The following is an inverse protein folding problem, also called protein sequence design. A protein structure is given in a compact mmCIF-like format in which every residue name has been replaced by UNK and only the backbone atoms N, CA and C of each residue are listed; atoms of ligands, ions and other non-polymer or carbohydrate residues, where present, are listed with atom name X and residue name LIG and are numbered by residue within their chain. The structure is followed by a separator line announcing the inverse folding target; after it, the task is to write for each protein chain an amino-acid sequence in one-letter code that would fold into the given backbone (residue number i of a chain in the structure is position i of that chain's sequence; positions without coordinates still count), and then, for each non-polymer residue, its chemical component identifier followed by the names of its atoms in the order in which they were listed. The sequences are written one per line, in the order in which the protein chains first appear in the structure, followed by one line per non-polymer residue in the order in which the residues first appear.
data_IF_446259838879
#
_entry.id   IF_446259838879
#
_cell.length_a   1.000
_cell.length_b   1.000
_cell.length_c   1.000
_cell.angle_alpha   90.00
_cell.angle_beta   90.00
_cell.angle_gamma   90.00
#
_symmetry.space_group_name_H-M   'P 1'
#
loop_
_entity.id
_entity.type
_entity.pdbx_description
1 polymer ?
#
# COMPACT_ATOMS: atom_id res chain seq x y z
N UNK A 1 -8.81 3.59 -5.60
CA UNK A 1 -7.62 2.31 -5.19
C UNK A 1 -6.55 2.75 -5.19
N UNK A 2 -5.77 2.37 -3.80
CA UNK A 2 -4.44 2.16 -4.54
C UNK A 2 -3.23 1.27 -4.86
N UNK A 3 -2.61 1.26 -5.60
CA UNK A 3 -1.66 0.62 -6.63
C UNK A 3 -0.71 0.69 -6.18
N UNK A 4 0.80 -0.69 -5.79
CA UNK A 4 1.75 -0.17 -5.67
C UNK A 4 2.27 -1.43 -6.14
N UNK A 5 3.85 -0.98 -7.07
CA UNK A 5 4.78 -2.15 -7.40
C UNK A 5 5.39 -2.63 -5.98
N UNK A 6 5.66 -3.82 -5.65
CA UNK A 6 5.80 -4.43 -4.39
C UNK A 6 6.90 -5.70 -4.79
N UNK A 7 7.96 -5.74 -3.93
CA UNK A 7 8.99 -6.89 -4.20
C UNK A 7 8.82 -7.26 -2.69
N UNK A 8 8.53 -8.72 -2.36
CA UNK A 8 8.30 -9.54 -0.85
C UNK A 8 8.74 -10.81 -0.89
N UNK A 9 9.88 -11.28 -0.50
CA UNK A 9 10.05 -12.61 0.26
C UNK A 9 9.28 -13.14 0.95
N UNK A 10 8.87 -14.46 0.22
CA UNK A 10 7.84 -15.29 1.41
C UNK A 10 7.68 -15.12 2.81
N UNK A 11 8.91 -14.94 3.46
CA UNK A 11 8.94 -14.89 4.68
C UNK A 11 7.95 -12.96 5.57
N UNK A 12 7.69 -12.69 4.02
CA UNK A 12 7.60 -10.55 4.34
C UNK A 12 5.57 -11.00 4.22
N UNK A 13 4.98 -11.95 3.59
CA UNK A 13 3.82 -12.42 2.95
C UNK A 13 3.15 -12.45 4.01
N UNK A 14 1.76 -11.68 4.05
CA UNK A 14 0.52 -11.10 5.04
C UNK A 14 1.28 -9.94 5.85
N UNK A 15 2.27 -8.99 5.93
CA UNK A 15 2.62 -7.71 6.44
C UNK A 15 2.02 -6.68 5.64
N UNK A 16 1.85 -5.83 6.10
CA UNK A 16 0.71 -4.82 5.25
C UNK A 16 1.34 -2.73 5.50
N UNK A 17 1.24 -2.46 4.22
CA UNK A 17 1.03 -0.97 4.51
C UNK A 17 -0.41 0.08 4.84
N UNK A 18 -0.78 0.83 5.81
CA UNK A 18 -1.75 1.62 5.58
C UNK A 18 -1.54 3.02 4.96
N UNK A 19 -2.22 2.94 4.40
CA UNK A 19 -2.90 4.49 3.52
C UNK A 19 -3.37 5.23 4.78
N UNK A 20 -2.82 6.26 5.07
CA UNK A 20 -3.07 7.39 5.88
C UNK A 20 -3.49 8.73 5.11
N UNK A 21 -4.25 9.78 5.47
CA UNK A 21 -4.49 11.27 5.24
C UNK A 21 -4.11 11.68 6.76
N UNK A 22 -3.30 12.76 6.06
CA UNK A 22 -3.96 13.93 7.40
C UNK A 22 -2.86 13.82 8.48
N UNK A 23 -2.01 12.65 8.81
CA UNK A 23 -0.76 12.35 9.92
C UNK A 23 -0.47 11.12 9.77
N UNK A 24 0.73 10.31 10.46
CA UNK A 24 1.20 9.40 10.64
C UNK A 24 -0.30 8.34 11.65
N UNK A 25 -1.04 9.29 12.48
CA UNK A 25 -1.55 8.64 13.20
C UNK A 25 -3.46 9.02 13.05
N UNK A 26 -3.24 9.88 11.64
CA UNK A 26 -4.39 9.99 10.84
C UNK A 26 -5.79 9.12 10.39
N UNK A 27 -6.35 9.16 9.54
CA UNK A 27 -7.17 8.28 9.36
C UNK A 27 -6.88 7.53 8.55
N UNK A 28 -7.30 6.39 8.65
CA UNK A 28 -6.70 4.95 7.46
C UNK A 28 -7.84 4.77 6.55
N UNK A 29 -7.45 5.03 5.33
CA UNK A 29 -7.96 5.13 4.34
C UNK A 29 -8.00 3.78 3.10
N UNK A 30 -6.39 2.95 3.54
CA UNK A 30 -6.58 1.84 2.92
C UNK A 30 -5.78 0.87 3.32
N UNK A 31 -5.84 -0.19 3.38
CA UNK A 31 -4.62 -1.32 4.15
C UNK A 31 -4.13 -2.34 3.18
N UNK A 32 -3.26 -1.95 2.67
CA UNK A 32 -2.69 -3.28 1.35
C UNK A 32 -1.81 -4.33 2.32
N UNK A 33 -2.45 -5.61 2.18
CA UNK A 33 -2.08 -6.79 2.81
C UNK A 33 -0.88 -7.22 1.74
N UNK A 34 0.69 -7.30 2.23
CA UNK A 34 1.44 -7.51 0.92
C UNK A 34 1.39 -9.19 0.61
N UNK A 35 0.96 -9.53 -0.22
CA UNK A 35 1.58 -10.94 -1.07
C UNK A 35 2.76 -11.19 -1.33
N UNK A 36 3.62 -12.71 -1.17
CA UNK A 36 5.12 -12.81 -1.56
C UNK A 36 5.42 -12.89 -2.85
N UNK A 37 6.08 -12.31 -3.60
CA UNK A 37 6.13 -12.12 -5.11
C UNK A 37 7.52 -13.29 -5.30
N UNK A 38 8.29 -13.63 -4.61
CA UNK A 38 9.12 -14.42 -4.49
C UNK A 38 10.40 -14.11 -4.09
N UNK A 39 10.78 -12.93 -4.40
CA UNK A 39 12.02 -12.39 -3.38
C UNK A 39 11.47 -10.57 -3.73
N UNK A 40 12.86 -10.08 -3.36
CA UNK A 40 13.05 -8.35 -3.19
C UNK A 40 12.74 -7.77 -4.32
N UNK A 41 13.79 -8.63 -4.89
CA UNK A 41 14.14 -7.90 -6.40
C UNK A 41 12.72 -8.30 -7.54
N UNK A 42 11.86 -9.36 -7.24
CA UNK A 42 10.63 -9.67 -8.27
C UNK A 42 9.25 -8.73 -7.55
N UNK A 43 9.25 -8.03 -8.62
CA UNK A 43 8.54 -6.62 -8.45
C UNK A 43 6.76 -7.04 -9.04
N UNK A 44 5.81 -7.01 -8.46
CA UNK A 44 4.29 -7.23 -9.23
C UNK A 44 3.59 -6.23 -8.20
N UNK A 45 2.61 -5.59 -9.06
CA UNK A 45 1.40 -5.05 -8.74
C UNK A 45 0.19 -5.24 -7.77
N UNK A 46 0.49 -4.76 -6.67
CA UNK A 46 -0.25 -5.15 -5.79
C UNK A 46 -1.58 -4.19 -5.22
N UNK A 47 -2.63 -4.49 -5.23
CA UNK A 47 -3.93 -3.00 -4.99
C UNK A 47 -4.87 -3.70 -3.79
N UNK A 48 -5.41 -2.34 -3.45
CA UNK A 48 -6.02 -2.20 -2.76
C UNK A 48 -7.17 -1.07 -3.03
N UNK A 49 -8.99 -1.25 -2.21
CA UNK A 49 -9.77 -0.08 -2.61
C UNK A 49 -9.44 1.09 -1.58
N UNK A 50 -9.61 2.32 -1.77
CA UNK A 50 -9.50 2.79 -0.46
C UNK A 50 -10.72 3.64 -0.64
N UNK A 51 -11.23 4.26 1.28
CA UNK A 51 -11.75 4.91 1.28
C UNK A 51 -11.95 6.56 0.60
N UNK A 52 -13.27 6.31 -0.58
CA UNK A 52 -12.70 7.65 -0.94
C UNK A 52 -12.89 9.22 0.11
N UNK A 53 -11.77 10.07 -1.20
CA UNK A 53 -11.53 10.77 -0.08
C UNK A 53 -11.07 12.45 -1.07
N UNK A 54 -11.97 13.46 -0.35
CA UNK A 54 -11.74 14.57 -1.17
C UNK A 54 -11.12 15.75 -1.18
N UNK A 55 -10.54 16.80 -1.79
CA UNK A 55 -10.30 17.86 -1.55
C UNK A 55 -7.87 17.47 -1.24
N UNK A 56 -7.80 18.38 -1.02
CA UNK A 56 -5.88 17.95 -0.64
C UNK A 56 -5.41 17.54 0.72
N UNK A 57 -4.74 16.64 0.75
CA UNK A 57 -4.43 15.91 1.73
C UNK A 57 -2.79 15.48 1.60
N UNK A 58 -2.11 15.46 3.05
CA UNK A 58 -0.78 15.01 3.13
C UNK A 58 -1.31 13.34 3.29
N UNK A 59 -0.36 12.59 2.30
CA UNK A 59 -0.65 11.15 2.31
C UNK A 59 0.47 10.45 2.98
N UNK A 60 0.55 9.41 4.23
CA UNK A 60 1.14 8.73 4.69
C UNK A 60 1.09 7.40 4.53
N UNK A 61 2.33 6.85 3.78
CA UNK A 61 2.17 5.71 3.91
C UNK A 61 2.71 4.83 4.91
N UNK A 62 2.24 3.99 6.05
CA UNK A 62 2.96 3.37 7.00
C UNK A 62 3.12 2.17 7.02
N UNK A 63 3.97 1.56 7.20
CA UNK A 63 4.72 0.21 7.64
C UNK A 63 4.32 -0.75 8.48
N UNK A 64 3.18 -1.19 8.60
CA UNK A 64 2.54 -2.67 9.64
C UNK A 64 3.21 -3.51 9.92
N UNK A 65 4.79 -3.26 10.46
CA UNK A 65 5.33 -4.92 10.38
C UNK A 65 6.66 -4.02 11.50
N UNK A 66 7.66 -5.10 12.58
CA UNK A 66 8.42 -4.97 12.97
C UNK A 66 9.80 -5.26 12.23
N UNK A 67 10.76 -4.93 12.38
CA UNK A 67 12.68 -5.42 12.02
C UNK A 67 12.47 -6.87 11.05
N UNK A 68 12.71 -6.37 10.16
CA UNK A 68 13.59 -5.44 9.52
C UNK A 68 12.68 -4.31 8.36
N UNK A 69 11.47 -4.61 8.49
CA UNK A 69 10.62 -4.29 7.40
C UNK A 69 9.54 -5.06 7.12
N UNK A 70 8.73 -4.32 6.22
CA UNK A 70 7.48 -5.03 5.72
C UNK A 70 7.16 -5.96 4.10
N UNK A 71 7.79 -4.52 2.71
CA UNK A 71 8.19 -4.76 1.67
C UNK A 71 8.87 -3.97 0.73
N UNK A 72 9.22 -4.45 -0.12
CA UNK A 72 9.93 -3.15 -0.97
C UNK A 72 9.21 -2.28 -1.82
N UNK A 73 8.96 -1.37 -1.90
CA UNK A 73 8.42 -0.47 -2.88
C UNK A 73 9.19 0.28 -3.88
N UNK A 74 8.68 0.26 -4.75
CA UNK A 74 9.45 0.93 -6.16
C UNK A 74 8.59 2.48 -6.05
N UNK A 75 7.40 1.96 -7.21
CA UNK A 75 5.98 3.19 -7.22
C UNK A 75 4.87 2.99 -6.73
N UNK A 76 4.13 3.94 -6.76
CA UNK A 76 2.67 3.39 -6.43
C UNK A 76 1.83 4.48 -7.30
N UNK A 77 0.61 4.48 -7.00
CA UNK A 77 -0.32 5.56 -7.67
C UNK A 77 -1.72 5.40 -6.88
N UNK A 78 -2.53 6.49 -6.82
CA UNK A 78 -3.94 6.27 -6.74
C UNK A 78 -4.64 6.84 -7.78
N UNK A 79 -5.40 5.78 -8.03
CA UNK A 79 -6.51 5.88 -9.13
C UNK A 79 -7.92 5.97 -8.65
N UNK A 80 -8.50 6.98 -9.17
CA UNK A 80 -10.00 7.17 -9.40
C UNK A 80 -10.60 5.33 -9.85
N UNK A 81 -11.86 5.03 -8.94
CA UNK A 81 -12.34 3.86 -10.03
C UNK A 81 -12.90 4.03 -11.61
N UNK A 82 -12.66 3.48 -12.04
CA UNK A 82 -13.25 3.79 -13.57
C UNK A 82 -14.68 3.93 -12.80
N UNK A 83 -15.54 4.92 -13.25
CA UNK A 83 -17.02 4.66 -13.21
C UNK A 83 -17.28 3.66 -14.47
N UNK A 84 -17.89 2.33 -13.64
CA UNK A 84 -18.40 2.01 -14.94
C UNK A 84 -19.78 2.54 -15.72
N UNK A 85 -20.18 2.44 -16.96
CA UNK A 85 -21.27 3.65 -17.53
C UNK A 85 -22.01 3.08 -16.63
#
# INVERSE_FOLDING_TARGET
MFTASIGSDPAYSGRAFQTRVDGLTGPVIGTLTVASTGGFDDYTTQSVPITPTKGVHKVYLVALGSSPGVADIDHFAFTRPVPVP
#
